data_IF_924240626984
#
_entry.id   IF_924240626984
#
_cell.length_a   1.000
_cell.length_b   1.000
_cell.length_c   1.000
_cell.angle_alpha   90.00
_cell.angle_beta   90.00
_cell.angle_gamma   90.00
#
_symmetry.space_group_name_H-M   'P 1'
#
loop_
_entity.id
_entity.type
_entity.pdbx_description
1 polymer ?
#
# COMPACT_ATOMS: atom_id res chain seq x y z
N UNK A 1 2.48 -15.85 26.45
CA UNK A 1 2.93 -16.16 24.83
C UNK A 1 2.04 -15.92 24.03
N UNK A 2 2.15 -15.31 22.71
CA UNK A 2 1.00 -14.74 21.85
C UNK A 2 1.40 -16.29 21.03
N UNK A 3 -0.08 -16.62 20.42
CA UNK A 3 -0.43 -17.18 19.69
C UNK A 3 -0.03 -16.82 18.37
N UNK A 4 1.03 -17.15 17.31
CA UNK A 4 1.40 -16.99 15.83
C UNK A 4 0.44 -18.09 15.10
N UNK A 5 -0.23 -17.40 14.17
CA UNK A 5 -1.28 -17.64 13.66
C UNK A 5 -0.20 -17.50 12.49
N UNK A 6 0.09 -19.29 11.88
CA UNK A 6 0.80 -19.67 10.60
C UNK A 6 -0.14 -19.77 9.79
N UNK A 7 -0.52 -18.68 8.78
CA UNK A 7 -1.25 -19.22 7.64
C UNK A 7 -1.24 -20.77 6.69
N UNK A 8 -2.02 -21.94 6.15
CA UNK A 8 -1.29 -22.94 5.61
C UNK A 8 -2.21 -22.74 4.23
N UNK A 9 -1.32 -23.08 3.02
CA UNK A 9 -2.34 -23.52 1.69
C UNK A 9 -1.32 -24.28 0.97
N UNK A 10 -2.63 -24.74 0.16
CA UNK A 10 -2.00 -26.25 -0.65
C UNK A 10 -2.45 -25.82 -1.93
N UNK A 11 -1.77 -26.35 -2.73
CA UNK A 11 -1.94 -26.37 -4.56
C UNK A 11 -3.30 -27.31 -5.06
N UNK A 12 -3.35 -28.08 -4.63
CA UNK A 12 -3.94 -29.15 -4.30
C UNK A 12 -4.76 -30.00 -3.82
N UNK A 13 -6.06 -29.97 -3.06
CA UNK A 13 -6.89 -30.16 -1.66
C UNK A 13 -6.88 -31.85 -2.03
N UNK A 14 -6.77 -32.07 -3.43
CA UNK A 14 -7.20 -34.27 -3.57
C UNK A 14 -5.38 -35.04 -3.54
N UNK A 15 -4.70 -33.58 -4.15
CA UNK A 15 -3.10 -34.31 -3.41
C UNK A 15 -2.63 -34.75 -1.95
N UNK A 16 -3.25 -33.94 -1.38
CA UNK A 16 -2.89 -33.33 0.06
C UNK A 16 -3.18 -34.78 0.56
N UNK A 17 -4.91 -34.83 0.36
CA UNK A 17 -5.79 -35.51 1.03
C UNK A 17 -5.45 -37.47 0.56
N UNK A 18 -4.53 -36.93 -0.69
CA UNK A 18 -3.75 -38.54 -0.82
C UNK A 18 -2.25 -39.33 -0.20
N UNK A 19 -1.57 -38.08 -0.21
CA UNK A 19 -0.76 -37.67 0.88
C UNK A 19 -0.79 -38.15 2.26
N UNK A 20 -1.68 -37.42 2.97
CA UNK A 20 -2.28 -37.71 4.05
C UNK A 20 -2.87 -39.34 4.39
N UNK A 21 -3.84 -39.81 3.23
CA UNK A 21 -4.31 -40.98 3.29
C UNK A 21 -2.87 -41.97 3.65
N UNK A 22 -1.57 -41.80 2.54
CA UNK A 22 -0.98 -42.48 2.69
C UNK A 22 -0.06 -42.80 3.63
N UNK A 23 0.35 -41.68 4.45
CA UNK A 23 1.05 -41.33 5.72
C UNK A 23 0.15 -42.08 6.65
N UNK A 24 -0.80 -41.79 6.90
CA UNK A 24 -1.72 -42.52 8.31
C UNK A 24 -1.39 -44.16 7.48
N UNK A 25 -1.72 -44.75 6.48
CA UNK A 25 -2.23 -46.01 6.43
C UNK A 25 -0.37 -46.75 6.64
N UNK A 26 0.44 -45.74 6.80
CA UNK A 26 1.75 -46.22 6.85
C UNK A 26 2.29 -46.21 8.38
N UNK A 27 1.68 -45.26 9.05
CA UNK A 27 1.97 -45.18 10.58
C UNK A 27 1.39 -46.20 11.70
N UNK A 28 2.05 -46.66 11.96
CA UNK A 28 2.05 -48.28 13.22
C UNK A 28 0.87 -47.81 14.17
N UNK A 29 1.16 -45.67 14.56
CA UNK A 29 0.56 -45.06 15.34
C UNK A 29 -0.20 -43.90 15.16
N UNK A 30 -0.97 -43.78 15.73
CA UNK A 30 -1.57 -41.91 14.91
C UNK A 30 -0.77 -41.22 15.55
N UNK A 31 -0.36 -40.22 14.38
CA UNK A 31 0.79 -39.20 14.95
C UNK A 31 0.33 -38.03 16.18
N UNK A 32 1.32 -37.97 16.73
CA UNK A 32 1.12 -37.19 17.77
C UNK A 32 0.98 -35.61 16.92
N UNK A 33 0.71 -34.20 17.65
CA UNK A 33 0.59 -33.03 17.32
C UNK A 33 1.89 -32.52 16.39
N UNK A 34 2.74 -32.67 17.01
CA UNK A 34 3.95 -32.50 16.09
C UNK A 34 4.32 -33.14 14.51
N UNK A 35 4.48 -34.07 14.70
CA UNK A 35 4.35 -35.18 13.38
C UNK A 35 3.49 -34.44 12.63
N UNK A 36 2.32 -34.56 13.10
CA UNK A 36 1.13 -33.68 11.96
C UNK A 36 0.91 -32.62 11.57
N UNK A 37 1.94 -31.73 12.06
CA UNK A 37 2.39 -30.44 12.10
C UNK A 37 3.29 -31.00 11.07
N UNK A 38 4.14 -31.69 10.90
CA UNK A 38 5.51 -32.36 9.69
C UNK A 38 4.80 -32.58 8.79
N UNK A 39 4.06 -33.10 8.37
CA UNK A 39 3.11 -34.18 7.79
C UNK A 39 2.36 -33.12 6.91
N UNK A 40 1.65 -31.95 7.66
CA UNK A 40 1.25 -30.94 7.02
C UNK A 40 2.51 -29.67 6.00
N UNK A 41 3.41 -29.90 6.46
CA UNK A 41 4.28 -29.09 6.34
C UNK A 41 4.81 -29.72 4.68
N UNK A 42 5.13 -30.40 5.04
CA UNK A 42 6.11 -31.60 3.94
C UNK A 42 5.00 -31.19 2.62
N UNK A 43 3.64 -31.67 3.02
CA UNK A 43 2.75 -31.51 2.33
C UNK A 43 2.04 -30.24 1.26
N UNK A 44 3.32 -29.29 1.99
CA UNK A 44 3.07 -28.25 1.31
C UNK A 44 4.45 -27.78 0.57
N UNK A 45 5.13 -28.81 0.41
CA UNK A 45 6.30 -28.46 0.01
C UNK A 45 7.81 -28.23 1.05
N UNK A 46 7.35 -27.89 2.31
CA UNK A 46 8.54 -27.62 3.03
C UNK A 46 9.16 -29.25 3.88
N UNK A 47 10.51 -28.94 4.42
CA UNK A 47 11.05 -29.98 5.70
C UNK A 47 10.32 -30.44 6.26
N UNK A 48 9.72 -29.42 7.36
CA UNK A 48 9.33 -29.90 8.77
C UNK A 48 8.40 -28.54 8.90
N UNK A 49 7.94 -28.43 9.87
CA UNK A 49 7.04 -26.98 10.42
C UNK A 49 7.63 -25.64 10.82
N UNK A 50 8.71 -25.92 11.22
CA UNK A 50 10.06 -25.02 11.89
C UNK A 50 9.88 -24.11 10.46
N UNK A 51 10.46 -24.85 9.16
CA UNK A 51 10.99 -24.33 7.94
C UNK A 51 9.63 -23.49 7.56
N UNK A 52 8.50 -24.31 7.38
CA UNK A 52 7.15 -23.50 7.14
C UNK A 52 7.12 -22.56 7.67
N UNK A 53 7.16 -22.26 8.84
CA UNK A 53 6.87 -21.38 9.84
C UNK A 53 7.54 -20.12 9.59
N UNK A 54 9.49 -20.27 9.37
CA UNK A 54 10.10 -19.23 9.21
C UNK A 54 10.19 -18.86 7.89
N UNK A 55 9.63 -19.44 6.53
CA UNK A 55 9.00 -19.23 5.37
C UNK A 55 7.80 -18.05 5.58
N UNK A 56 6.79 -18.44 7.09
CA UNK A 56 5.82 -17.66 7.14
C UNK A 56 5.82 -16.34 7.53
N UNK A 57 7.01 -16.35 8.52
CA UNK A 57 7.46 -15.23 9.49
C UNK A 57 8.34 -14.64 8.02
N UNK A 58 9.08 -14.93 7.27
CA UNK A 58 9.63 -13.64 6.35
C UNK A 58 8.94 -13.56 5.52
N UNK A 59 7.97 -14.15 4.93
CA UNK A 59 7.00 -13.54 3.68
C UNK A 59 6.00 -12.49 4.71
N UNK A 60 5.57 -12.52 6.15
CA UNK A 60 5.28 -11.94 6.29
C UNK A 60 5.93 -10.36 7.22
N UNK A 61 6.85 -10.71 7.26
CA UNK A 61 7.98 -9.27 7.36
C UNK A 61 8.17 -8.37 6.26
N UNK A 62 8.21 -8.90 4.53
CA UNK A 62 8.19 -8.73 3.57
C UNK A 62 6.69 -7.77 3.35
N UNK A 63 6.27 -8.31 3.55
CA UNK A 63 4.43 -7.73 3.40
C UNK A 63 4.24 -6.81 4.27
N UNK A 64 4.93 -6.85 5.39
CA UNK A 64 4.95 -5.38 6.67
C UNK A 64 5.89 -4.32 6.22
N UNK A 65 6.70 -4.83 5.32
CA UNK A 65 7.41 -3.80 4.81
C UNK A 65 7.14 -3.06 3.33
N UNK A 66 5.97 -3.78 2.84
CA UNK A 66 5.28 -3.60 1.60
C UNK A 66 3.75 -3.02 2.00
N UNK A 67 3.62 -3.41 3.40
CA UNK A 67 2.22 -2.67 3.61
C UNK A 67 2.51 -1.06 3.22
N UNK A 68 1.13 -0.38 2.70
CA UNK A 68 1.53 1.18 2.58
C UNK A 68 0.91 1.33 4.64
N UNK A 69 1.53 2.48 5.20
CA UNK A 69 1.20 2.48 6.23
C UNK A 69 -0.14 3.22 6.08
N UNK A 70 -0.83 2.43 7.01
CA UNK A 70 -2.56 3.14 6.70
C UNK A 70 -2.17 4.65 7.81
N UNK A 71 -2.64 5.31 7.08
CA UNK A 71 -2.02 6.87 7.88
C UNK A 71 -3.31 6.84 8.81
N UNK A 72 -2.84 7.13 10.06
CA UNK A 72 -4.25 7.54 10.82
C UNK A 72 -4.79 8.84 10.72
N UNK A 73 -4.52 9.41 9.81
CA UNK A 73 -5.35 10.86 9.55
C UNK A 73 -6.56 10.56 9.03
N UNK A 74 -7.49 11.36 9.67
CA UNK A 74 -8.40 11.35 8.72
C UNK A 74 -8.30 12.29 7.94
N UNK A 75 -9.00 12.13 6.92
CA UNK A 75 -9.40 12.59 5.32
C UNK A 75 -10.35 13.88 5.46
N UNK A 76 -10.46 14.47 4.83
CA UNK A 76 -11.19 15.81 5.27
C UNK A 76 -12.80 15.05 4.73
N UNK A 77 -13.22 15.06 5.64
CA UNK A 77 -14.96 14.76 5.78
C UNK A 77 -15.37 15.18 4.44
N UNK A 78 -15.51 16.35 3.31
CA UNK A 78 -15.90 16.49 1.87
C UNK A 78 -15.05 15.79 1.23
N UNK A 79 -14.27 14.93 1.18
CA UNK A 79 -13.10 14.35 0.04
C UNK A 79 -13.27 12.68 0.35
N UNK A 80 -14.14 12.18 2.16
CA UNK A 80 -14.11 10.88 2.01
C UNK A 80 -14.64 10.54 0.89
N UNK A 81 -16.08 10.84 0.85
CA UNK A 81 -17.24 10.01 -1.05
C UNK A 81 -16.11 9.94 -1.88
N UNK A 82 -15.10 10.60 -2.39
CA UNK A 82 -14.27 10.51 -3.57
C UNK A 82 -13.09 9.14 -3.02
N UNK A 83 -12.42 9.03 -1.82
CA UNK A 83 -10.95 8.29 -1.70
C UNK A 83 -11.49 7.19 -0.65
N UNK A 84 -10.52 6.24 -1.08
CA UNK A 84 -10.82 5.09 -0.57
C UNK A 84 -9.76 4.88 1.32
N UNK A 85 -9.61 4.38 1.95
CA UNK A 85 -9.01 3.83 2.81
C UNK A 85 -7.73 4.21 3.03
N UNK A 86 -7.16 4.07 1.68
CA UNK A 86 -5.38 3.75 1.19
C UNK A 86 -5.11 5.30 0.80
N UNK A 87 -6.49 6.30 0.92
CA UNK A 87 -6.33 7.84 0.62
C UNK A 87 -5.75 7.82 -0.94
N UNK A 88 -6.24 6.69 -1.93
CA UNK A 88 -6.25 6.84 -3.23
C UNK A 88 -7.74 7.59 -3.75
N UNK A 89 -7.63 8.75 -4.59
CA UNK A 89 -8.81 9.45 -5.39
C UNK A 89 -9.73 8.52 -6.57
N UNK A 90 -10.47 8.00 -6.05
CA UNK A 90 -10.88 7.16 -7.27
C UNK A 90 -11.96 8.32 -8.08
N UNK A 91 -12.46 9.50 -8.00
CA UNK A 91 -13.47 9.89 -8.82
C UNK A 91 -12.72 11.33 -9.00
N UNK A 92 -13.43 12.50 -9.95
CA UNK A 92 -12.92 13.62 -9.57
C UNK A 92 -13.96 14.75 -9.60
N UNK A 93 -14.05 15.25 -8.44
CA UNK A 93 -15.45 15.80 -7.94
C UNK A 93 -15.74 17.12 -9.03
N UNK A 94 -17.12 16.87 -9.62
CA UNK A 94 -17.66 17.86 -10.07
C UNK A 94 -17.73 19.01 -9.83
N UNK A 95 -18.00 18.97 -8.59
CA UNK A 95 -17.79 20.73 -7.75
C UNK A 95 -16.33 21.65 -7.74
N UNK A 96 -16.32 22.66 -8.09
CA UNK A 96 -15.27 23.50 -8.12
C UNK A 96 -14.52 23.33 -6.39
N UNK A 97 -15.30 23.54 -5.30
CA UNK A 97 -14.58 23.75 -3.97
C UNK A 97 -14.00 22.30 -3.76
N UNK A 98 -14.45 21.06 -4.07
CA UNK A 98 -14.49 20.23 -3.73
C UNK A 98 -12.57 19.62 -4.56
N UNK A 99 -12.93 19.93 -5.98
CA UNK A 99 -11.57 19.71 -6.64
C UNK A 99 -10.85 20.35 -5.93
N UNK A 100 -10.70 21.41 -5.75
CA UNK A 100 -9.50 23.12 -4.94
C UNK A 100 -9.30 22.00 -3.56
N UNK A 101 -10.08 20.92 -2.58
CA UNK A 101 -9.49 20.68 -1.83
C UNK A 101 -8.90 19.24 -2.35
N UNK A 102 -9.17 18.31 -3.42
CA UNK A 102 -8.20 17.24 -4.16
C UNK A 102 -7.03 17.88 -4.25
N UNK A 103 -6.77 18.85 -5.16
CA UNK A 103 -5.42 20.01 -5.74
C UNK A 103 -4.69 20.11 -4.22
N UNK A 104 -5.16 20.33 -2.97
CA UNK A 104 -4.41 20.59 -2.03
C UNK A 104 -3.75 19.27 -1.19
N UNK A 105 -4.38 18.14 -1.23
CA UNK A 105 -4.67 16.95 -1.15
C UNK A 105 -3.25 16.15 -1.85
N UNK A 106 -2.73 16.52 -3.39
CA UNK A 106 -1.79 16.43 -4.09
C UNK A 106 -0.66 17.02 -3.64
N UNK A 107 -1.01 18.10 -3.18
CA UNK A 107 0.07 19.53 -3.21
C UNK A 107 0.87 19.04 -1.85
N UNK A 108 0.33 18.01 -0.44
CA UNK A 108 0.85 17.67 0.57
C UNK A 108 2.16 16.87 0.40
N UNK A 109 1.55 16.15 -0.72
CA UNK A 109 2.57 14.97 -1.28
C UNK A 109 4.31 15.58 -2.02
N UNK A 110 3.77 16.79 -2.49
CA UNK A 110 5.75 17.25 -3.30
C UNK A 110 6.41 17.84 -1.82
N UNK A 111 7.57 17.96 -1.83
CA UNK A 111 8.93 18.06 -1.02
C UNK A 111 8.64 19.51 -0.94
N UNK A 112 8.61 20.58 -0.42
CA UNK A 112 9.19 22.01 -0.50
C UNK A 112 10.95 21.64 -0.50
N UNK A 113 11.35 23.06 -1.62
CA UNK A 113 12.59 23.10 -2.40
C UNK A 113 13.07 21.97 -3.09
N UNK A 114 12.38 21.14 -3.28
CA UNK A 114 12.60 19.71 -4.36
C UNK A 114 12.21 19.96 -5.98
N UNK A 115 12.85 19.88 -6.65
CA UNK A 115 13.22 19.84 -8.18
C UNK A 115 12.32 18.34 -8.20
N UNK A 116 11.44 18.47 -9.63
CA UNK A 116 10.80 16.90 -9.66
C UNK A 116 10.95 17.32 -11.38
N UNK A 117 11.09 16.10 -11.96
CA UNK A 117 10.59 16.42 -13.71
C UNK A 117 9.45 15.86 -13.83
N UNK A 118 8.72 16.18 -15.12
CA UNK A 118 7.06 15.75 -14.95
C UNK A 118 7.25 14.21 -15.12
N UNK A 119 8.28 13.18 -15.05
CA UNK A 119 8.01 11.58 -15.30
C UNK A 119 7.95 11.88 -13.32
N UNK A 120 8.29 12.23 -13.00
CA UNK A 120 7.81 12.03 -11.12
C UNK A 120 7.11 12.49 -10.81
N UNK A 121 6.67 13.93 -11.41
CA UNK A 121 5.09 14.87 -11.14
C UNK A 121 4.43 13.29 -11.13
N UNK A 122 3.88 13.15 -12.27
CA UNK A 122 3.48 11.66 -12.95
C UNK A 122 3.18 11.04 -12.05
N UNK A 123 4.59 10.02 -11.36
CA UNK A 123 4.68 8.93 -10.78
C UNK A 123 3.83 9.35 -9.28
N UNK A 124 4.29 10.51 -8.49
CA UNK A 124 3.58 11.11 -7.14
C UNK A 124 1.77 11.27 -7.29
N UNK A 125 1.07 11.59 -8.63
CA UNK A 125 0.11 11.91 -8.52
C UNK A 125 -0.91 10.54 -8.85
N UNK A 126 -0.12 9.47 -9.36
CA UNK A 126 0.00 8.31 -9.98
C UNK A 126 -0.40 7.36 -9.09
N UNK A 127 0.17 7.07 -7.71
CA UNK A 127 -0.13 6.22 -6.38
C UNK A 127 -1.13 6.74 -6.10
N UNK A 128 -1.75 7.99 -5.97
CA UNK A 128 -2.79 8.73 -5.31
C UNK A 128 -4.19 8.53 -6.25
N UNK A 129 -4.20 8.30 -7.41
CA UNK A 129 -4.94 8.01 -8.48
C UNK A 129 -5.69 7.24 -8.75
N UNK A 130 -6.93 6.75 -8.55
CA UNK A 130 -7.80 5.55 -9.14
C UNK A 130 -8.19 5.40 -10.47
N UNK A 131 -8.14 6.59 -11.52
CA UNK A 131 -8.40 6.76 -12.62
C UNK A 131 -7.47 7.06 -13.42
N UNK A 132 -7.36 6.82 -14.66
CA UNK A 132 -6.64 7.34 -15.91
C UNK A 132 -5.52 9.05 -16.04
N UNK A 133 -6.19 10.03 -15.63
CA UNK A 133 -6.41 10.96 -16.02
C UNK A 133 -5.58 11.94 -14.70
N UNK A 134 -4.05 11.30 -14.94
CA UNK A 134 -3.48 12.23 -14.03
C UNK A 134 -2.80 13.63 -14.70
N UNK A 135 -3.11 13.74 -15.89
CA UNK A 135 -2.68 14.98 -16.71
C UNK A 135 -3.34 16.34 -16.34
N UNK A 136 -5.01 15.61 -16.09
CA UNK A 136 -5.87 16.90 -15.56
C UNK A 136 -5.53 17.18 -14.06
N UNK A 137 -4.56 16.38 -13.30
CA UNK A 137 -4.34 17.04 -11.96
C UNK A 137 -3.03 17.44 -12.15
N UNK A 138 -2.10 16.94 -12.97
CA UNK A 138 -0.93 17.89 -13.19
C UNK A 138 -1.38 19.48 -13.25
N UNK A 139 -2.21 19.33 -14.29
CA UNK A 139 -2.59 20.85 -15.13
C UNK A 139 -3.37 21.79 -14.20
N UNK A 140 -4.06 21.47 -13.65
CA UNK A 140 -4.73 22.05 -12.21
C UNK A 140 -3.98 22.57 -10.95
N UNK A 141 -2.95 21.49 -10.78
CA UNK A 141 -2.18 21.97 -10.05
C UNK A 141 -1.06 23.30 -10.25
N UNK A 142 -0.91 23.33 -11.62
CA UNK A 142 -0.07 24.49 -12.29
C UNK A 142 -1.22 25.40 -12.22
N UNK A 143 -2.34 25.60 -12.61
CA UNK A 143 -3.20 26.76 -13.17
C UNK A 143 -4.00 27.20 -11.38
N UNK A 144 -3.88 26.44 -10.68
CA UNK A 144 -3.99 27.10 -9.12
C UNK A 144 -2.74 27.59 -8.72
N UNK A 145 -1.67 27.29 -9.53
CA UNK A 145 -0.45 27.70 -8.84
C UNK A 145 0.24 27.46 -7.57
N UNK A 146 -0.42 26.13 -7.51
CA UNK A 146 0.23 24.88 -6.36
C UNK A 146 1.51 24.28 -6.25
N UNK A 147 1.76 23.71 -8.08
CA UNK A 147 2.92 23.64 -8.43
C UNK A 147 3.50 24.40 -10.05
N UNK A 148 4.45 25.18 -9.18
CA UNK A 148 5.54 25.47 -10.63
C UNK A 148 6.22 24.59 -11.29
N UNK A 149 6.12 25.49 -12.78
CA UNK A 149 7.03 24.57 -13.64
C UNK A 149 7.72 25.90 -14.51
N UNK A 150 9.30 25.29 -15.04
CA UNK A 150 9.57 25.76 -16.58
C UNK A 150 8.58 26.05 -17.48
N UNK A 151 8.97 26.79 -18.15
CA UNK A 151 8.46 27.45 -19.69
C UNK A 151 8.32 26.22 -21.05
N UNK A 152 9.38 25.33 -20.35
CA UNK A 152 9.66 24.33 -21.31
C UNK A 152 8.94 22.82 -20.69
N UNK A 153 8.05 22.65 -19.46
CA UNK A 153 7.91 21.67 -18.71
C UNK A 153 8.65 20.60 -18.09
N UNK A 154 9.87 20.81 -18.37
CA UNK A 154 10.65 19.77 -17.73
C UNK A 154 10.84 19.51 -16.07
N UNK A 155 10.91 21.02 -15.46
CA UNK A 155 11.12 20.88 -13.87
C UNK A 155 9.86 21.63 -13.28
N UNK A 156 9.49 21.15 -12.35
CA UNK A 156 8.37 21.43 -11.11
C UNK A 156 8.94 21.40 -9.94
N UNK A 157 8.27 22.27 -9.30
CA UNK A 157 8.45 22.21 -7.82
C UNK A 157 6.93 22.88 -7.15
N UNK A 158 7.40 22.68 -5.60
CA UNK A 158 6.36 22.68 -4.80
C UNK A 158 6.11 24.33 -4.61
N UNK A 159 4.91 25.11 -4.93
CA UNK A 159 5.16 26.42 -4.36
C UNK A 159 5.24 26.96 -3.03
N UNK A 160 5.32 27.75 -2.49
CA UNK A 160 5.19 27.69 -0.67
C UNK A 160 3.71 28.74 -0.82
N UNK A 161 2.91 27.85 -0.65
CA UNK A 161 1.64 28.14 -0.27
C UNK A 161 1.04 27.37 1.11
N UNK A 162 0.05 27.86 1.80
CA UNK A 162 0.03 27.42 3.03
C UNK A 162 -1.83 26.81 3.17
N UNK A 163 -2.12 25.12 2.89
CA UNK A 163 -3.02 24.28 2.87
C UNK A 163 -4.16 25.14 4.01
N UNK A 164 -5.21 24.51 3.44
CA UNK A 164 -6.73 24.63 4.41
C UNK A 164 -5.97 23.73 5.56
N UNK A 165 -6.96 24.30 6.92
CA UNK A 165 -6.32 23.95 8.06
C UNK A 165 -6.66 22.19 8.64
N UNK A 166 -7.59 21.46 7.62
CA UNK A 166 -8.31 20.40 7.31
C UNK A 166 -6.91 19.39 6.97
N UNK A 167 -6.44 19.86 6.22
CA UNK A 167 -5.05 19.46 5.42
C UNK A 167 -3.85 19.92 5.73
N UNK A 168 -3.65 20.47 6.80
CA UNK A 168 -2.22 21.16 7.56
C UNK A 168 -1.90 19.84 8.36
N UNK A 169 -2.22 18.73 8.98
CA UNK A 169 -1.83 17.41 8.92
C UNK A 169 -1.19 16.51 8.72
N UNK A 170 -1.43 16.60 7.04
CA UNK A 170 -0.79 15.55 6.49
C UNK A 170 0.30 16.28 5.74
N UNK A 171 0.50 17.86 5.62
CA UNK A 171 2.03 18.06 5.54
C UNK A 171 3.30 17.59 5.93
N UNK A 172 3.03 17.11 7.52
CA UNK A 172 4.54 16.71 8.10
C UNK A 172 4.23 15.54 7.98
N UNK A 173 4.00 14.39 7.65
CA UNK A 173 3.89 13.02 7.66
C UNK A 173 4.83 12.58 6.09
N UNK A 174 3.84 13.55 4.96
CA UNK A 174 4.74 13.28 3.91
C UNK A 174 6.15 13.69 3.57
N UNK A 175 6.52 14.53 4.85
CA UNK A 175 7.76 15.10 4.50
C UNK A 175 8.61 13.98 5.17
N UNK A 176 8.10 13.37 6.15
CA UNK A 176 8.84 12.08 6.72
C UNK A 176 8.79 10.75 5.76
N UNK A 177 7.89 10.21 5.22
CA UNK A 177 8.12 9.72 4.23
C UNK A 177 8.82 9.21 2.56
N UNK A 178 9.84 10.66 2.86
CA UNK A 178 10.61 10.67 0.97
C UNK A 178 11.83 10.65 1.91
N UNK A 179 12.33 10.15 3.28
CA UNK A 179 13.73 9.67 3.81
C UNK A 179 14.00 8.54 3.46
N UNK A 180 13.75 7.66 2.92
CA UNK A 180 13.54 6.36 2.64
C UNK A 180 13.98 5.76 0.99
#
# INVERSE_FOLDING_TARGET
MTKQIIPFSCEDISTLAKYLRNQFKNCERFPSHLEMLNILAQSAGHANFQHLRDAALTANNVATLNKPKQLDIMIPRKLQPFMDSNYILRAWPAKRALQDQSLWFFWCRFQYQQSYSEQDVNSVIKRFLGFADFALIRRELCNHKLLKRTGDGRHYWRAAATPPEELISLTGIWQDLAGY
#
